data_IF_789982737311
#
_entry.id   IF_789982737311
#
_cell.length_a   1.000
_cell.length_b   1.000
_cell.length_c   1.000
_cell.angle_alpha   90.00
_cell.angle_beta   90.00
_cell.angle_gamma   90.00
#
_symmetry.space_group_name_H-M   'P 1'
#
loop_
_entity.id
_entity.type
_entity.pdbx_description
1 polymer ?
#
# COMPACT_ATOMS: atom_id res chain seq x y z
N UNK A 1 2.50 -5.41 16.28
CA UNK A 1 3.95 -4.62 17.01
C UNK A 1 5.14 -5.91 16.91
N UNK A 2 5.05 -7.00 17.01
CA UNK A 2 5.88 -7.78 17.20
C UNK A 2 6.76 -8.19 15.90
N UNK A 3 6.71 -7.35 14.78
CA UNK A 3 7.70 -7.13 13.45
C UNK A 3 9.19 -7.78 13.85
N UNK A 4 9.79 -8.22 12.62
CA UNK A 4 11.55 -8.62 13.31
C UNK A 4 12.31 -7.36 12.97
N UNK A 5 11.36 -6.23 12.10
CA UNK A 5 12.31 -5.11 12.10
C UNK A 5 11.88 -4.03 12.52
N UNK A 6 12.75 -3.02 12.73
CA UNK A 6 12.02 -2.05 13.26
C UNK A 6 11.11 -1.04 12.61
N UNK A 7 11.39 -0.82 11.64
CA UNK A 7 10.10 -0.27 10.73
C UNK A 7 8.81 -1.22 10.71
N UNK A 8 8.54 -2.24 10.97
CA UNK A 8 7.47 -3.02 10.92
C UNK A 8 6.52 -2.70 12.46
N UNK A 9 7.47 -2.70 13.17
CA UNK A 9 7.05 -2.53 14.46
C UNK A 9 6.13 -0.68 14.85
N UNK A 10 7.27 0.15 14.16
CA UNK A 10 6.66 1.66 14.59
C UNK A 10 5.42 1.65 13.79
N UNK A 11 5.36 1.05 12.42
CA UNK A 11 4.11 1.21 11.40
C UNK A 11 3.19 0.70 12.45
N UNK A 12 3.34 -0.91 12.90
CA UNK A 12 2.26 -1.33 13.63
C UNK A 12 1.70 -0.72 14.77
N UNK A 13 2.74 -0.09 15.63
CA UNK A 13 2.18 1.05 16.41
C UNK A 13 1.43 1.87 16.25
N UNK A 14 1.79 2.70 14.66
CA UNK A 14 1.16 3.87 14.47
C UNK A 14 -0.57 3.52 13.66
N UNK A 15 -0.34 2.13 12.99
CA UNK A 15 -2.01 1.86 12.56
C UNK A 15 -2.78 1.26 14.19
N UNK A 16 -2.46 0.93 15.59
CA UNK A 16 -2.77 0.47 16.42
C UNK A 16 -3.61 2.16 17.48
N UNK A 17 -2.13 2.87 17.18
CA UNK A 17 -2.69 3.90 17.64
C UNK A 17 -3.64 4.68 16.98
N UNK A 18 -4.09 4.84 15.54
CA UNK A 18 -4.64 5.23 14.95
C UNK A 18 -6.27 4.67 15.39
N UNK A 19 -6.17 3.39 15.44
CA UNK A 19 -7.49 2.93 15.83
C UNK A 19 -8.18 2.77 17.08
N UNK A 20 -7.46 3.98 17.97
CA UNK A 20 -7.79 4.02 19.43
C UNK A 20 -8.16 5.38 19.50
N UNK A 21 -8.12 6.27 18.69
CA UNK A 21 -8.39 7.88 18.44
C UNK A 21 -9.58 7.99 18.39
N UNK A 22 -10.38 6.96 17.97
CA UNK A 22 -12.24 7.30 17.52
C UNK A 22 -12.31 7.58 16.13
N UNK A 23 -11.19 7.89 15.41
CA UNK A 23 -12.13 8.58 14.06
C UNK A 23 -13.08 7.24 13.74
N UNK A 24 -14.19 8.29 12.64
CA UNK A 24 -15.15 7.08 11.82
C UNK A 24 -14.70 5.71 10.98
N UNK A 25 -13.27 6.39 10.48
CA UNK A 25 -13.06 5.24 9.72
C UNK A 25 -11.44 5.78 10.01
N UNK A 26 -10.91 4.66 9.54
CA UNK A 26 -9.16 4.75 9.18
C UNK A 26 -8.82 3.45 8.72
N UNK A 27 -8.05 3.57 6.87
CA UNK A 27 -7.72 2.68 6.19
C UNK A 27 -6.48 2.88 6.14
N UNK A 28 -5.52 1.68 6.39
CA UNK A 28 -3.80 1.11 6.81
C UNK A 28 -3.69 0.68 5.60
N UNK A 29 -3.39 1.32 4.34
CA UNK A 29 -3.13 0.86 2.78
C UNK A 29 -1.27 -0.09 2.96
N UNK A 30 -1.53 -1.32 2.90
CA UNK A 30 -0.40 -2.45 2.96
C UNK A 30 -0.05 -2.65 1.11
N UNK A 31 0.16 -1.55 0.69
CA UNK A 31 0.84 -1.96 -0.77
C UNK A 31 2.01 -2.83 -1.03
N UNK A 32 1.81 -4.20 -1.92
CA UNK A 32 2.73 -4.85 -1.87
C UNK A 32 4.09 -3.96 -3.02
N UNK A 33 5.06 -4.57 -4.09
CA UNK A 33 6.09 -4.08 -4.75
C UNK A 33 5.28 -3.09 -5.66
N UNK A 34 6.17 -2.09 -5.74
CA UNK A 34 5.19 -1.15 -6.94
C UNK A 34 6.29 0.03 -7.81
N UNK A 35 5.45 -0.83 -9.32
CA UNK A 35 6.03 0.07 -10.14
C UNK A 35 6.67 1.27 -9.77
N UNK A 36 7.66 1.88 -10.37
CA UNK A 36 8.15 3.58 -10.16
C UNK A 36 7.40 3.95 -10.91
N UNK A 37 6.53 5.39 -10.85
CA UNK A 37 6.33 5.97 -11.47
C UNK A 37 7.17 7.28 -12.36
N UNK A 38 6.86 7.73 -13.46
CA UNK A 38 7.86 9.08 -14.40
C UNK A 38 7.65 10.10 -13.30
N UNK A 39 9.11 10.82 -12.88
CA UNK A 39 9.15 11.95 -11.85
C UNK A 39 9.92 11.28 -10.70
N UNK A 40 10.01 10.05 -10.05
CA UNK A 40 10.28 9.90 -8.97
C UNK A 40 11.66 10.44 -8.80
N UNK A 41 12.42 10.52 -8.08
CA UNK A 41 13.62 11.17 -8.13
C UNK A 41 14.28 10.10 -7.06
N UNK A 42 14.15 9.36 -5.73
CA UNK A 42 14.74 8.54 -5.17
C UNK A 42 14.67 6.84 -5.43
N UNK A 43 14.61 6.64 -6.68
CA UNK A 43 14.31 5.37 -7.38
C UNK A 43 16.16 4.89 -7.62
N UNK A 44 16.49 4.22 -6.72
CA UNK A 44 17.75 3.41 -6.76
C UNK A 44 17.81 2.57 -8.17
N UNK A 45 18.66 2.97 -8.69
CA UNK A 45 19.34 2.61 -10.02
C UNK A 45 19.62 1.23 -10.21
N UNK A 46 20.18 0.14 -8.58
CA UNK A 46 20.17 -1.07 -8.72
C UNK A 46 18.08 -1.75 -8.81
N UNK A 47 17.48 -0.97 -8.48
CA UNK A 47 16.39 -1.91 -8.52
C UNK A 47 15.36 -2.08 -9.96
N UNK A 48 16.30 -1.04 -10.83
CA UNK A 48 16.07 -1.14 -12.29
C UNK A 48 15.60 -2.38 -12.78
N UNK A 49 16.73 -3.35 -13.20
CA UNK A 49 16.16 -5.11 -13.24
C UNK A 49 14.51 -5.69 -12.61
N UNK A 50 14.82 -5.15 -11.22
CA UNK A 50 13.89 -5.88 -10.67
C UNK A 50 12.01 -5.56 -11.12
N UNK A 51 12.49 -4.15 -11.15
CA UNK A 51 11.45 -3.07 -11.97
C UNK A 51 10.48 -3.80 -12.90
N UNK A 52 11.05 -4.07 -14.05
CA UNK A 52 10.91 -4.68 -14.67
C UNK A 52 10.47 -6.25 -14.96
N UNK A 53 11.09 -7.09 -14.13
CA UNK A 53 10.60 -8.52 -13.90
C UNK A 53 9.48 -8.56 -13.35
N UNK A 54 9.79 -8.24 -11.96
CA UNK A 54 8.67 -8.25 -10.81
C UNK A 54 6.79 -8.22 -11.22
N UNK A 55 6.80 -7.01 -11.83
CA UNK A 55 5.24 -6.81 -12.09
C UNK A 55 5.05 -7.66 -13.00
N UNK A 56 5.14 -8.39 -14.35
CA UNK A 56 5.49 -9.23 -15.05
C UNK A 56 4.80 -10.81 -14.40
N UNK A 57 6.08 -10.80 -13.70
CA UNK A 57 6.01 -12.31 -13.08
C UNK A 57 5.17 -12.76 -11.92
N UNK A 58 4.66 -11.48 -10.81
CA UNK A 58 3.95 -11.55 -9.91
C UNK A 58 2.49 -10.55 -10.27
N UNK A 59 1.66 -10.33 -10.97
CA UNK A 59 0.56 -9.58 -11.07
C UNK A 59 -0.25 -9.21 -10.65
N UNK A 60 -0.37 -10.28 -9.38
CA UNK A 60 -1.03 -10.52 -8.09
C UNK A 60 -0.71 -10.02 -6.78
N UNK A 61 0.71 -9.70 -6.78
CA UNK A 61 1.84 -9.34 -5.63
C UNK A 61 1.91 -8.06 -5.89
N UNK A 62 1.60 -7.43 -7.20
CA UNK A 62 1.76 -6.26 -7.26
C UNK A 62 1.28 -5.45 -7.65
N UNK A 63 1.15 -3.50 -7.85
CA UNK A 63 0.68 -2.93 -7.54
C UNK A 63 1.23 -1.16 -8.36
N UNK A 64 0.73 -0.44 -9.30
CA UNK A 64 0.85 0.68 -9.91
C UNK A 64 1.18 1.90 -8.95
N UNK A 65 1.30 3.10 -8.63
CA UNK A 65 0.88 3.78 -7.65
C UNK A 65 -0.71 4.87 -7.99
N UNK A 66 -0.73 4.75 -9.29
CA UNK A 66 -2.11 4.80 -9.70
C UNK A 66 -3.16 4.08 -9.17
N UNK A 67 -3.35 3.01 -9.75
CA UNK A 67 -4.11 2.34 -8.66
C UNK A 67 -4.30 2.32 -6.82
N UNK A 68 -3.08 2.63 -6.51
CA UNK A 68 -3.10 3.11 -4.99
C UNK A 68 -4.35 4.21 -4.44
N UNK A 69 -3.38 5.30 -5.64
CA UNK A 69 -4.01 6.73 -5.89
C UNK A 69 -5.78 6.83 -5.66
N UNK A 70 -6.04 5.85 -6.70
CA UNK A 70 -7.22 5.92 -6.99
C UNK A 70 -8.41 5.23 -5.72
N UNK A 71 -7.43 4.17 -5.57
CA UNK A 71 -8.28 3.27 -3.79
C UNK A 71 -8.50 4.09 -3.28
N UNK A 72 -7.22 5.25 -2.71
CA UNK A 72 -7.49 6.26 -1.83
C UNK A 72 -8.61 6.54 -1.52
N UNK A 73 -8.11 7.18 -2.93
CA UNK A 73 -9.53 8.43 -2.84
C UNK A 73 -11.19 7.53 -2.62
N UNK A 74 -11.44 6.59 -3.64
CA UNK A 74 -12.50 5.64 -3.38
C UNK A 74 -12.59 4.70 -1.97
N UNK A 75 -11.72 5.08 -1.33
CA UNK A 75 -11.68 4.35 0.42
C UNK A 75 -12.48 5.41 0.94
N UNK A 76 -11.80 6.86 0.51
CA UNK A 76 -12.78 7.62 1.61
C UNK A 76 -14.60 8.14 0.86
N UNK A 77 -14.69 8.03 -0.56
CA UNK A 77 -15.96 7.85 -0.67
C UNK A 77 -17.31 6.76 -0.81
N UNK A 78 -16.26 5.86 -0.83
CA UNK A 78 -17.03 4.40 -1.03
C UNK A 78 -17.18 3.75 0.46
N UNK A 79 -16.39 3.80 1.45
CA UNK A 79 -15.96 3.38 2.42
C UNK A 79 -14.94 1.89 1.92
N UNK A 80 -14.51 0.55 2.80
CA UNK A 80 -14.40 -0.14 2.92
C UNK A 80 -14.62 -0.98 3.92
N UNK A 81 -14.79 -2.29 3.47
CA UNK A 81 -15.25 -3.46 4.97
C UNK A 81 -14.46 -3.48 5.90
N UNK A 82 -12.94 -3.63 5.32
CA UNK A 82 -11.88 -3.71 6.82
C UNK A 82 -10.93 -2.38 6.54
N UNK A 83 -10.32 -2.23 7.43
CA UNK A 83 -9.31 -1.07 7.78
C UNK A 83 -8.06 -1.56 7.57
N UNK A 84 -7.68 -2.84 7.23
CA UNK A 84 -6.35 -3.03 6.36
C UNK A 84 -6.34 -3.73 5.33
N UNK A 85 -5.70 -2.61 4.11
CA UNK A 85 -6.11 -3.00 2.71
C UNK A 85 -4.90 -3.28 2.41
N UNK A 86 -5.16 -4.97 2.32
CA UNK A 86 -4.18 -5.89 1.41
C UNK A 86 -4.41 -5.25 -0.16
N UNK A 87 -2.80 -5.85 -1.04
CA UNK A 87 -3.02 -5.89 -2.50
C UNK A 87 -4.50 -6.29 -3.19
N UNK A 88 -5.00 -7.15 -3.11
CA UNK A 88 -6.23 -7.43 -3.65
C UNK A 88 -7.38 -6.46 -3.15
N UNK A 89 -7.26 -5.78 -2.00
CA UNK A 89 -8.51 -4.77 -1.05
C UNK A 89 -7.83 -3.28 -2.31
N UNK A 90 -6.87 -2.92 -2.54
CA UNK A 90 -6.63 -2.09 -3.26
C UNK A 90 -6.74 -2.04 -4.47
N UNK A 91 -6.96 -2.79 -5.16
CA UNK A 91 -7.17 -3.36 -6.64
C UNK A 91 -8.64 -3.18 -6.58
N UNK A 92 -9.38 -4.05 -5.71
CA UNK A 92 -10.44 -3.56 -6.03
C UNK A 92 -11.46 -2.38 -5.43
N UNK A 93 -10.74 -1.22 -4.89
CA UNK A 93 -10.92 0.14 -4.62
C UNK A 93 -10.57 0.70 -5.39
N UNK A 94 -9.36 0.33 -6.74
CA UNK A 94 -8.59 0.96 -7.82
C UNK A 94 -9.99 1.20 -8.96
N UNK A 95 -11.77 0.21 -9.12
CA UNK A 95 -11.99 0.26 -9.57
C UNK A 95 -13.30 1.27 -9.37
#
# INVERSE_FOLDING_TARGET
>A
ESGKMMWARVKGRTENALRKLGFRAAYNFRPGFMKPVEGQENVKWFFKPLIWIFPVLLPSKSLTLHEVGIAMINAVIKGYPTSTLEIKDIKNLAI
#
